data_IF_535242037405
#
_entry.id   IF_535242037405
#
_cell.length_a   1.000
_cell.length_b   1.000
_cell.length_c   1.000
_cell.angle_alpha   90.00
_cell.angle_beta   90.00
_cell.angle_gamma   90.00
#
_symmetry.space_group_name_H-M   'P 1'
#
loop_
_entity.id
_entity.type
_entity.pdbx_description
1 polymer ?
#
# COMPACT_ATOMS: atom_id res chain seq x y z
N UNK A 1 -6.60 22.59 -23.08
CA UNK A 1 -6.08 23.13 -21.65
C UNK A 1 -6.86 23.29 -20.66
N UNK A 2 -7.12 21.81 -20.25
CA UNK A 2 -8.03 21.67 -18.78
C UNK A 2 -7.52 21.91 -17.62
N UNK A 3 -7.30 23.18 -17.47
CA UNK A 3 -7.09 23.30 -16.03
C UNK A 3 -7.92 23.21 -15.11
N UNK A 4 -7.62 21.93 -13.94
CA UNK A 4 -7.79 22.89 -12.39
C UNK A 4 -9.07 22.60 -12.12
N UNK A 5 -9.67 21.73 -11.95
CA UNK A 5 -10.54 21.11 -10.01
C UNK A 5 -10.39 19.77 -10.07
N UNK A 6 -9.65 18.95 -9.53
CA UNK A 6 -9.48 17.09 -9.35
C UNK A 6 -8.81 16.65 -8.24
N UNK A 7 -8.20 17.56 -7.75
CA UNK A 7 -6.93 16.94 -6.41
C UNK A 7 -7.89 16.90 -5.63
N UNK A 8 -8.91 17.90 -5.09
CA UNK A 8 -9.69 17.40 -3.70
C UNK A 8 -10.43 16.39 -3.99
N UNK A 9 -10.82 15.79 -5.35
CA UNK A 9 -11.75 14.72 -5.20
C UNK A 9 -11.20 13.41 -6.20
N UNK A 10 -9.68 13.47 -5.76
CA UNK A 10 -9.26 12.00 -6.41
C UNK A 10 -9.12 10.72 -5.59
N UNK A 11 -10.77 10.74 -5.85
CA UNK A 11 -11.09 9.56 -5.02
C UNK A 11 -10.69 8.05 -6.16
N UNK A 12 -10.11 8.12 -7.38
CA UNK A 12 -10.30 6.90 -8.15
C UNK A 12 -8.22 6.38 -7.32
N UNK A 13 -7.54 7.90 -7.42
CA UNK A 13 -6.33 7.63 -6.88
C UNK A 13 -6.19 7.40 -4.96
N UNK A 14 -7.22 7.92 -4.29
CA UNK A 14 -7.71 6.99 -2.72
C UNK A 14 -8.22 5.55 -3.05
N UNK A 15 -9.05 5.35 -4.15
CA UNK A 15 -9.06 3.87 -4.83
C UNK A 15 -8.31 2.53 -4.75
N UNK A 16 -7.31 3.00 -5.50
CA UNK A 16 -6.07 2.82 -5.71
C UNK A 16 -4.98 1.93 -4.47
N UNK A 17 -5.04 2.98 -3.80
CA UNK A 17 -4.22 3.07 -2.66
C UNK A 17 -4.70 2.12 -2.15
N UNK A 18 -5.96 2.06 -1.13
CA UNK A 18 -6.71 0.92 -1.17
C UNK A 18 -6.74 -0.34 -1.28
N UNK A 19 -6.54 -0.50 -2.58
CA UNK A 19 -7.21 -1.80 -3.58
C UNK A 19 -5.47 -2.64 -3.08
N UNK A 20 -4.06 -1.45 -3.46
CA UNK A 20 -3.23 -2.04 -2.95
C UNK A 20 -2.48 -2.51 -1.35
N UNK A 21 -3.03 -1.88 -0.48
CA UNK A 21 -3.31 -2.40 0.84
C UNK A 21 -3.94 -3.66 0.91
N UNK A 22 -5.43 -3.48 0.68
CA UNK A 22 -6.23 -4.80 0.32
C UNK A 22 -5.33 -5.69 0.01
N UNK A 23 -4.85 -6.17 -0.79
CA UNK A 23 -3.83 -7.23 -2.15
C UNK A 23 -2.34 -7.36 -1.05
N UNK A 24 -2.26 -6.54 -0.35
CA UNK A 24 -0.94 -6.97 0.54
C UNK A 24 -1.53 -7.47 1.84
N UNK A 25 -2.83 -7.09 2.72
CA UNK A 25 -3.14 -7.48 3.31
C UNK A 25 -3.52 -9.54 3.61
N UNK A 26 -4.41 -9.41 2.24
CA UNK A 26 -5.00 -10.46 1.54
C UNK A 26 -3.37 -11.40 1.67
N UNK A 27 -2.38 -10.68 0.77
CA UNK A 27 -1.18 -11.97 0.54
C UNK A 27 -0.51 -12.52 1.77
N UNK A 28 -0.68 -11.42 3.05
CA UNK A 28 0.39 -11.43 4.14
C UNK A 28 -0.91 -12.82 4.70
N UNK A 29 -2.36 -12.38 5.13
CA UNK A 29 -2.78 -13.33 5.59
C UNK A 29 -3.29 -14.69 5.27
N UNK A 30 -3.43 -15.05 3.70
CA UNK A 30 -3.31 -16.16 2.94
C UNK A 30 -1.23 -16.91 3.21
N UNK A 31 -0.48 -16.38 3.50
CA UNK A 31 0.74 -16.72 3.86
C UNK A 31 0.95 -17.34 4.76
N UNK A 32 0.65 -16.50 5.65
CA UNK A 32 0.59 -16.86 7.21
C UNK A 32 -0.56 -18.21 7.49
N UNK A 33 -1.71 -18.28 6.77
CA UNK A 33 -2.51 -19.78 6.68
C UNK A 33 -2.00 -20.69 6.25
N UNK A 34 -1.30 -20.64 4.94
CA UNK A 34 -0.36 -21.84 4.27
C UNK A 34 0.65 -22.14 5.19
N UNK A 35 1.27 -21.44 5.84
CA UNK A 35 3.13 -21.55 6.04
C UNK A 35 2.45 -21.14 7.55
N UNK A 36 2.03 -21.97 8.81
CA UNK A 36 1.86 -21.15 9.75
C UNK A 36 3.72 -21.41 10.50
N UNK A 37 3.94 -20.47 10.91
CA UNK A 37 4.94 -20.62 11.74
C UNK A 37 6.76 -20.77 11.21
N UNK A 38 6.64 -21.06 9.65
CA UNK A 38 7.63 -21.18 8.92
C UNK A 38 8.34 -19.88 8.75
N UNK A 39 9.82 -19.60 8.77
CA UNK A 39 10.60 -18.54 8.45
C UNK A 39 10.07 -18.08 7.01
N UNK A 40 9.92 -19.60 5.64
CA UNK A 40 9.13 -19.00 4.54
C UNK A 40 8.71 -18.21 4.70
N UNK A 41 7.36 -17.97 5.19
CA UNK A 41 6.20 -16.87 5.34
C UNK A 41 6.33 -15.51 5.92
N UNK A 42 8.20 -15.53 6.44
CA UNK A 42 8.61 -14.30 6.45
C UNK A 42 9.04 -13.22 5.65
N UNK A 43 9.74 -14.12 4.50
CA UNK A 43 10.38 -14.04 3.22
C UNK A 43 9.61 -13.36 2.11
N UNK A 44 8.46 -14.49 2.17
CA UNK A 44 7.29 -14.06 1.80
C UNK A 44 6.69 -12.75 1.84
N UNK A 45 6.33 -12.37 2.75
CA UNK A 45 5.94 -11.06 3.76
C UNK A 45 6.37 -10.12 3.26
N UNK A 46 7.65 -10.15 3.49
CA UNK A 46 9.14 -8.96 2.92
C UNK A 46 8.87 -8.53 1.77
N UNK A 47 8.81 -10.06 0.65
CA UNK A 47 9.11 -9.57 -0.71
C UNK A 47 7.56 -9.02 -0.76
N UNK A 48 6.35 -9.12 -0.41
CA UNK A 48 5.36 -8.50 -1.04
C UNK A 48 5.44 -7.29 -0.53
N UNK A 49 5.93 -7.00 0.72
CA UNK A 49 5.28 -5.86 1.32
C UNK A 49 6.08 -4.96 0.41
N UNK A 50 7.91 -5.26 0.09
CA UNK A 50 8.67 -4.00 -0.51
C UNK A 50 7.67 -3.84 -2.17
N UNK A 51 7.22 -4.75 -2.59
CA UNK A 51 6.05 -4.68 -3.74
C UNK A 51 4.64 -3.84 -3.51
N UNK A 52 4.50 -4.08 -2.37
CA UNK A 52 3.03 -3.02 -2.23
C UNK A 52 3.91 -1.37 -1.78
N UNK A 53 4.80 -1.29 -0.94
CA UNK A 53 5.38 0.30 -1.06
C UNK A 53 5.67 0.85 -2.67
N UNK A 54 6.73 -0.24 -3.63
CA UNK A 54 6.57 0.15 -4.25
C UNK A 54 5.64 0.78 -5.68
N UNK A 55 4.68 -0.16 -5.82
CA UNK A 55 3.01 0.36 -6.33
C UNK A 55 2.51 1.47 -5.57
N UNK A 56 2.70 1.85 -3.93
CA UNK A 56 2.00 2.90 -3.71
C UNK A 56 3.16 4.00 -4.20
N UNK A 57 4.58 4.07 -4.54
CA UNK A 57 5.08 4.99 -4.85
C UNK A 57 5.43 5.60 -6.13
N UNK A 58 4.91 4.47 -7.08
CA UNK A 58 4.28 4.16 -8.19
C UNK A 58 2.96 4.87 -8.39
N UNK A 59 2.20 4.79 -8.05
CA UNK A 59 0.74 5.87 -7.92
C UNK A 59 1.42 6.80 -7.38
N UNK A 60 1.78 7.15 -6.29
CA UNK A 60 1.98 8.56 -6.18
C UNK A 60 2.68 9.41 -7.35
N UNK A 61 3.47 8.61 -7.99
CA UNK A 61 4.02 9.17 -9.00
C UNK A 61 2.80 9.63 -10.58
N UNK A 62 2.33 8.36 -10.50
CA UNK A 62 1.31 8.40 -11.75
C UNK A 62 0.22 9.28 -11.49
N UNK A 63 -0.05 9.85 -10.08
CA UNK A 63 -0.77 10.76 -10.46
C UNK A 63 -0.63 11.77 -9.64
N UNK A 64 0.32 12.17 -10.01
CA UNK A 64 1.22 13.42 -10.04
C UNK A 64 0.36 13.88 -8.13
N UNK A 65 0.76 13.40 -7.69
CA UNK A 65 0.01 13.53 -6.31
C UNK A 65 1.18 14.73 -5.79
N UNK A 66 0.65 16.20 -5.95
CA UNK A 66 1.61 17.22 -5.56
C UNK A 66 1.95 17.72 -3.67
N UNK A 67 0.54 17.07 -3.15
CA UNK A 67 -0.02 16.93 -1.84
C UNK A 67 -0.12 16.28 -0.88
N UNK A 68 0.30 15.85 0.30
CA UNK A 68 -0.10 14.83 0.99
C UNK A 68 -1.72 15.11 1.25
N UNK A 69 -1.87 16.44 1.24
CA UNK A 69 -3.50 17.37 2.15
C UNK A 69 -4.35 16.75 0.99
N UNK A 70 -4.28 15.75 0.01
CA UNK A 70 -5.22 15.60 -1.18
C UNK A 70 -5.66 14.31 -0.53
N UNK A 71 -7.02 13.74 -0.92
CA UNK A 71 -7.74 12.79 -0.17
C UNK A 71 -6.76 11.63 -0.73
N UNK A 72 -6.18 11.40 -2.33
CA UNK A 72 -5.50 10.83 -2.91
C UNK A 72 -4.03 10.73 -1.98
N UNK A 73 -3.50 11.94 -1.36
CA UNK A 73 -2.15 11.33 -0.84
C UNK A 73 -2.30 11.25 0.91
N UNK A 74 -3.07 11.51 1.51
CA UNK A 74 -3.84 10.28 2.72
C UNK A 74 -3.80 9.17 2.06
N UNK A 75 -4.83 8.98 1.17
CA UNK A 75 -5.12 7.75 0.96
C UNK A 75 -3.90 6.67 1.13
N UNK A 76 -3.00 6.97 0.32
CA UNK A 76 -1.37 6.79 -0.25
C UNK A 76 -0.71 6.38 1.19
N UNK A 77 -0.83 7.82 1.92
CA UNK A 77 0.35 7.96 3.50
C UNK A 77 -0.45 6.83 4.15
N UNK A 78 -1.81 6.62 4.49
CA UNK A 78 -2.84 5.86 5.56
C UNK A 78 -2.51 4.37 4.91
N UNK A 79 -2.63 4.08 3.52
CA UNK A 79 -2.24 2.38 3.15
C UNK A 79 -0.68 2.39 3.29
N UNK A 80 0.28 3.43 2.96
CA UNK A 80 1.61 2.92 3.07
C UNK A 80 1.92 2.52 4.84
N UNK A 81 2.05 3.08 5.60
CA UNK A 81 1.74 3.33 7.11
C UNK A 81 1.39 1.95 7.71
N UNK A 82 -0.46 1.52 7.29
CA UNK A 82 -1.14 0.06 7.75
C UNK A 82 0.16 -0.75 6.78
N UNK A 83 0.54 -1.23 5.37
CA UNK A 83 1.36 -1.90 5.33
C UNK A 83 2.74 -2.10 6.15
N UNK A 84 3.42 -1.16 6.40
CA UNK A 84 4.45 -1.04 7.14
C UNK A 84 3.93 -1.84 8.65
N UNK A 85 3.40 -1.47 9.44
CA UNK A 85 2.92 -1.94 10.48
C UNK A 85 2.20 -3.46 10.15
N UNK A 86 1.62 -3.81 9.46
CA UNK A 86 1.20 -5.47 8.79
C UNK A 86 2.51 -5.86 8.84
N UNK A 87 3.67 -5.54 8.12
CA UNK A 87 4.72 -6.49 8.08
C UNK A 87 5.96 -6.18 9.10
N UNK A 88 5.77 -5.74 10.45
CA UNK A 88 5.96 -6.12 11.72
C UNK A 88 6.40 -7.22 11.93
N UNK A 89 5.49 -8.01 12.20
CA UNK A 89 5.88 -9.24 12.52
C UNK A 89 7.04 -10.05 11.77
N UNK A 90 6.49 -9.88 10.59
CA UNK A 90 7.29 -10.93 9.85
C UNK A 90 8.65 -10.18 9.74
N UNK A 91 9.36 -9.06 10.23
CA UNK A 91 10.21 -7.97 10.29
C UNK A 91 11.09 -8.51 11.80
N UNK A 92 10.09 -8.69 12.86
CA UNK A 92 11.03 -8.73 14.34
C UNK A 92 10.47 -10.18 14.50
N UNK A 93 10.14 -11.03 14.27
CA UNK A 93 9.97 -12.28 14.99
C UNK A 93 11.24 -13.25 14.44
#
# INVERSE_FOLDING_TARGET
MDDGYSEWHDWAGAAWALVVWAAHFSALWGASSVWPGQPAARWAALAVTAVALGALAWLWRARRVRTPRSIAGLAVAFSGISIVLGAVPAAVG
#
